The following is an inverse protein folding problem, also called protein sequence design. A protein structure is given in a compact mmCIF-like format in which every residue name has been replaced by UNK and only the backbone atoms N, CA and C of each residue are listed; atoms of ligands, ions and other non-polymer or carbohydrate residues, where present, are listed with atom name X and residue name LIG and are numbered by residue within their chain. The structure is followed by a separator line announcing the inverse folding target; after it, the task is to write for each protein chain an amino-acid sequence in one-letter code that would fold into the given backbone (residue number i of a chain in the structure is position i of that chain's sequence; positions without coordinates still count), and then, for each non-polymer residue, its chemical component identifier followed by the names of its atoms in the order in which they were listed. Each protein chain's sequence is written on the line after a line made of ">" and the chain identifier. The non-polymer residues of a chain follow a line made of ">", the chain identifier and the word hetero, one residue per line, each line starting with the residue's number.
data_IF_182419644476
#
_entry.id   IF_182419644476
#
_cell.length_a   1.000
_cell.length_b   1.000
_cell.length_c   1.000
_cell.angle_alpha   90.00
_cell.angle_beta   90.00
_cell.angle_gamma   90.00
#
_symmetry.space_group_name_H-M   'P 1'
#
loop_
_entity.id
_entity.type
_entity.pdbx_description
1 polymer ?
#
# COMPACT_ATOMS: atom_id res chain seq x y z
N UNK A 1 3.12 -54.18 30.34
CA UNK A 1 1.92 -53.68 29.53
C UNK A 1 1.60 -52.28 29.93
N UNK A 2 2.26 -51.21 28.94
CA UNK A 2 2.22 -49.96 28.77
C UNK A 2 0.93 -49.68 29.29
N UNK A 3 0.87 -48.55 30.57
CA UNK A 3 0.34 -47.69 31.07
C UNK A 3 0.24 -46.64 30.19
N UNK A 4 -0.66 -46.46 28.89
CA UNK A 4 -1.05 -45.63 28.06
C UNK A 4 -2.27 -44.68 28.73
N UNK A 5 -2.14 -43.44 29.57
CA UNK A 5 -3.03 -43.09 29.87
C UNK A 5 -3.99 -42.24 29.10
N UNK A 6 -4.91 -42.74 28.99
CA UNK A 6 -6.44 -42.22 27.49
C UNK A 6 -6.43 -40.55 27.66
N UNK A 7 -6.07 -39.89 29.11
CA UNK A 7 -6.43 -38.56 28.78
C UNK A 7 -5.07 -37.95 28.26
N UNK A 8 -3.79 -38.11 28.16
CA UNK A 8 -2.83 -38.24 27.33
C UNK A 8 -2.96 -38.39 25.57
N UNK A 9 -3.35 -39.36 25.50
CA UNK A 9 -3.98 -39.56 24.19
C UNK A 9 -4.79 -38.53 23.41
N UNK A 10 -6.09 -38.36 24.10
CA UNK A 10 -6.85 -37.52 24.03
C UNK A 10 -6.08 -36.20 23.81
N UNK A 11 -5.42 -35.65 24.50
CA UNK A 11 -5.10 -34.12 24.29
C UNK A 11 -3.95 -34.43 23.19
N UNK A 12 -3.23 -35.40 23.37
CA UNK A 12 -2.75 -35.39 21.75
C UNK A 12 -3.07 -35.35 20.52
N UNK A 13 -4.33 -36.15 20.43
CA UNK A 13 -4.99 -35.86 19.52
C UNK A 13 -5.58 -34.29 18.90
N UNK A 14 -6.18 -34.02 20.78
CA UNK A 14 -6.44 -32.59 20.40
C UNK A 14 -5.55 -31.43 19.81
N UNK A 15 -4.34 -32.08 20.51
CA UNK A 15 -3.64 -30.74 19.92
C UNK A 15 -3.04 -31.55 18.46
N UNK A 16 -2.76 -32.17 17.42
CA UNK A 16 -2.47 -31.91 16.57
C UNK A 16 -4.10 -31.93 15.51
N UNK A 17 -5.63 -32.33 16.08
CA UNK A 17 -5.77 -31.78 15.34
C UNK A 17 -6.25 -29.98 14.91
N UNK A 18 -5.60 -29.54 16.99
CA UNK A 18 -6.04 -27.99 16.33
C UNK A 18 -4.47 -27.27 16.01
N UNK A 19 -3.62 -28.43 15.75
CA UNK A 19 -2.30 -28.02 14.69
C UNK A 19 -2.99 -27.47 13.47
N UNK A 20 -3.43 -29.14 12.77
CA UNK A 20 -4.40 -28.75 11.29
C UNK A 20 -5.08 -27.83 11.15
N UNK A 21 -5.72 -27.28 12.09
CA UNK A 21 -7.00 -26.10 12.41
C UNK A 21 -6.19 -25.16 12.14
N UNK A 22 -5.37 -24.37 13.10
CA UNK A 22 -4.60 -23.34 12.66
C UNK A 22 -3.90 -22.78 11.87
N UNK A 23 -3.39 -24.30 11.27
CA UNK A 23 -2.50 -24.01 9.62
C UNK A 23 -3.53 -23.44 8.82
N UNK A 24 -4.37 -24.13 8.28
CA UNK A 24 -5.67 -23.91 7.43
C UNK A 24 -6.49 -22.67 8.12
N UNK A 25 -6.72 -22.46 9.30
CA UNK A 25 -7.27 -21.11 9.35
C UNK A 25 -6.18 -20.25 9.17
N UNK A 26 -4.88 -19.68 9.68
CA UNK A 26 -3.64 -18.88 9.06
C UNK A 26 -3.70 -18.94 7.87
N UNK A 27 -3.75 -19.75 7.07
CA UNK A 27 -3.77 -19.43 5.23
C UNK A 27 -4.99 -18.79 4.88
N UNK A 28 -5.90 -19.49 5.25
CA UNK A 28 -7.23 -18.82 5.33
C UNK A 28 -7.26 -17.14 5.65
N UNK A 29 -6.65 -16.76 6.71
CA UNK A 29 -7.07 -15.70 7.31
C UNK A 29 -6.26 -14.60 6.67
N UNK A 30 -4.74 -15.11 6.12
CA UNK A 30 -3.81 -14.64 4.97
C UNK A 30 -4.36 -14.30 3.79
N UNK A 31 -4.78 -15.01 3.21
CA UNK A 31 -6.10 -14.89 1.81
C UNK A 31 -6.63 -14.00 1.88
N UNK A 32 -7.70 -13.82 3.15
CA UNK A 32 -8.75 -12.42 3.36
C UNK A 32 -8.06 -11.59 3.83
N UNK A 33 -7.05 -11.71 4.67
CA UNK A 33 -6.30 -10.13 4.96
C UNK A 33 -5.22 -9.53 3.31
N UNK A 34 -5.07 -10.29 2.59
CA UNK A 34 -4.79 -9.88 1.26
C UNK A 34 -6.05 -9.37 0.19
N UNK A 35 -7.02 -10.19 0.07
CA UNK A 35 -7.86 -9.62 -0.51
C UNK A 35 -8.72 -8.34 0.10
N UNK A 36 -8.98 -8.51 1.48
CA UNK A 36 -9.04 -6.70 2.16
C UNK A 36 -7.81 -5.76 1.93
N UNK A 37 -7.01 -6.07 1.82
CA UNK A 37 -5.98 -5.11 1.42
C UNK A 37 -5.74 -4.41 0.16
N UNK A 38 -6.08 -5.48 -1.37
CA UNK A 38 -6.36 -5.39 -2.41
C UNK A 38 -7.82 -4.33 -2.57
N UNK A 39 -8.55 -4.47 -1.95
CA UNK A 39 -10.06 -3.76 -1.79
C UNK A 39 -9.64 -2.72 -1.34
N UNK A 40 -8.75 -2.53 -0.16
CA UNK A 40 -8.20 -1.08 0.06
C UNK A 40 -7.74 -0.20 -0.61
N UNK A 41 -6.60 -0.81 -1.38
CA UNK A 41 -5.70 0.08 -1.90
C UNK A 41 -6.32 -0.11 -3.74
N UNK A 42 -7.47 -0.53 -3.71
CA UNK A 42 -8.26 -0.37 -4.96
C UNK A 42 -9.72 0.80 -4.65
N UNK A 43 -10.18 0.88 -3.32
CA UNK A 43 -10.60 2.01 -2.97
C UNK A 43 -10.11 3.41 -3.01
N UNK A 44 -8.67 3.20 -2.55
CA UNK A 44 -8.07 4.38 -2.03
C UNK A 44 -7.60 5.45 -3.84
N UNK A 45 -7.87 6.20 -3.98
CA UNK A 45 -7.37 7.21 -4.79
C UNK A 45 -5.96 7.33 -5.01
N UNK A 46 -4.96 6.28 -5.06
CA UNK A 46 -3.64 5.95 -5.33
C UNK A 46 -3.02 6.85 -6.70
N UNK A 47 -2.36 7.91 -6.51
CA UNK A 47 -1.34 8.05 -8.02
C UNK A 47 -0.34 7.23 -8.29
N UNK A 48 0.04 6.69 -9.08
CA UNK A 48 1.28 5.72 -9.40
C UNK A 48 2.08 6.82 -9.05
N UNK A 49 3.52 6.21 -8.84
CA UNK A 49 5.04 6.83 -8.50
C UNK A 49 4.66 7.60 -9.98
N UNK A 50 5.33 6.66 -10.87
CA UNK A 50 5.43 7.20 -12.15
C UNK A 50 4.54 8.44 -12.70
N UNK A 51 3.33 8.38 -13.04
CA UNK A 51 2.76 9.91 -13.25
C UNK A 51 2.68 10.77 -12.26
N UNK A 52 3.02 10.13 -11.07
CA UNK A 52 3.50 11.73 -9.89
C UNK A 52 4.90 12.39 -9.88
N UNK A 53 5.85 11.74 -10.65
CA UNK A 53 7.30 11.87 -11.11
C UNK A 53 7.23 12.72 -12.12
N UNK A 54 6.30 11.86 -13.61
CA UNK A 54 6.08 12.81 -14.54
C UNK A 54 5.48 14.37 -14.09
N UNK A 55 3.99 14.41 -13.61
CA UNK A 55 3.61 15.63 -13.11
C UNK A 55 4.98 16.96 -12.49
N UNK A 56 5.80 16.16 -11.77
CA UNK A 56 6.40 16.98 -10.78
C UNK A 56 7.59 17.53 -12.44
N UNK A 57 8.15 16.89 -13.17
CA UNK A 57 8.78 17.11 -14.13
C UNK A 57 8.40 18.43 -14.99
N UNK A 58 6.74 17.73 -15.19
CA UNK A 58 6.49 18.79 -15.51
C UNK A 58 5.91 20.10 -15.19
N UNK A 59 5.89 20.38 -13.78
CA UNK A 59 5.26 21.28 -12.85
C UNK A 59 7.09 22.31 -12.68
N UNK A 60 7.99 21.74 -12.69
CA UNK A 60 9.25 21.95 -13.00
C UNK A 60 9.31 23.51 -14.08
N UNK A 61 9.56 22.26 -14.99
CA UNK A 61 9.68 22.95 -16.75
C UNK A 61 8.77 24.06 -16.87
N UNK A 62 7.20 23.94 -16.41
CA UNK A 62 6.58 25.24 -16.02
C UNK A 62 6.87 26.24 -15.20
N UNK A 63 6.87 26.09 -14.71
CA UNK A 63 7.81 27.01 -13.25
C UNK A 63 8.96 28.01 -13.68
N UNK A 64 10.05 27.23 -14.68
CA UNK A 64 10.99 27.71 -15.34
C UNK A 64 10.84 28.32 -16.66
N UNK A 65 9.59 28.21 -17.10
CA UNK A 65 9.25 29.16 -18.21
C UNK A 65 8.70 30.16 -17.65
N UNK A 66 7.71 30.46 -16.65
CA UNK A 66 7.19 31.25 -16.25
C UNK A 66 7.68 31.97 -15.41
N UNK A 67 9.23 31.90 -14.83
CA UNK A 67 10.06 32.57 -14.31
C UNK A 67 10.85 33.52 -15.39
N UNK A 68 11.14 32.41 -16.43
CA UNK A 68 11.78 32.95 -17.61
C UNK A 68 10.53 34.34 -18.50
N UNK A 69 9.05 33.95 -18.44
CA UNK A 69 8.64 35.12 -19.45
C UNK A 69 8.37 36.28 -18.29
N UNK A 70 8.26 36.07 -16.74
CA UNK A 70 8.51 36.75 -15.75
C UNK A 70 9.54 37.96 -16.25
N UNK A 71 10.68 37.34 -16.39
CA UNK A 71 11.95 37.93 -16.08
C UNK A 71 12.36 38.76 -17.37
N UNK A 72 11.32 38.55 -18.83
CA UNK A 72 11.39 38.86 -20.07
C UNK A 72 10.36 39.65 -20.20
N UNK A 73 8.94 40.00 -19.08
CA UNK A 73 8.26 41.06 -19.32
C UNK A 73 9.08 42.17 -19.26
N UNK A 74 8.68 43.31 -20.36
CA UNK A 74 9.32 44.99 -19.98
C UNK A 74 8.83 45.22 -18.86
N UNK A 75 9.87 45.74 -17.84
CA UNK A 75 9.81 46.87 -16.94
C UNK A 75 9.04 48.70 -17.52
N UNK A 76 8.12 48.49 -18.57
CA UNK A 76 7.49 49.40 -18.64
C UNK A 76 6.04 49.80 -19.26
N UNK A 77 5.47 49.25 -18.57
CA UNK A 77 4.32 49.46 -17.48
C UNK A 77 4.10 50.89 -16.76
N UNK A 78 5.39 51.15 -16.48
CA UNK A 78 5.26 52.62 -15.70
C UNK A 78 5.93 53.78 -16.49
N UNK A 79 5.33 53.92 -17.38
CA UNK A 79 5.42 55.02 -18.14
C UNK A 79 4.37 54.94 -19.30
N UNK A 80 3.35 55.95 -19.52
CA UNK A 80 2.85 56.45 -20.39
C UNK A 80 1.79 57.52 -19.65
N UNK A 81 2.09 58.32 -19.85
CA UNK A 81 0.71 59.84 -19.29
C UNK A 81 0.07 60.06 -18.11
#
# INVERSE_FOLDING_TARGET
>A
MQTQNPFLDEFAKLTNAAMGLAQTAGDEAKAAFRAQADRFVADFDLVRRDDLDALKAEIAALRAEVAELKAAAPKKAAKKD
#
